data_IF_213811416321
#
_entry.id   IF_213811416321
#
_cell.length_a   1.000
_cell.length_b   1.000
_cell.length_c   1.000
_cell.angle_alpha   90.00
_cell.angle_beta   90.00
_cell.angle_gamma   90.00
#
_symmetry.space_group_name_H-M   'P 1'
#
loop_
_entity.id
_entity.type
_entity.pdbx_description
1 polymer ?
#
# COMPACT_ATOMS: atom_id res chain seq x y z
N UNK A 1 18.38 38.39 24.68
CA UNK A 1 19.20 37.53 24.12
C UNK A 1 18.66 36.18 23.87
N UNK A 2 17.53 35.93 23.36
CA UNK A 2 17.31 34.58 23.07
C UNK A 2 17.75 33.76 21.79
N UNK A 3 18.69 32.87 22.51
CA UNK A 3 19.20 31.70 21.54
C UNK A 3 18.72 30.99 21.13
N UNK A 4 17.98 31.04 20.01
CA UNK A 4 17.11 29.99 19.63
C UNK A 4 17.96 28.98 18.55
N UNK A 5 18.45 27.93 19.49
CA UNK A 5 18.82 26.72 18.90
C UNK A 5 17.81 26.12 17.99
N UNK A 6 18.45 26.13 16.87
CA UNK A 6 17.31 25.80 15.88
C UNK A 6 17.82 24.48 15.99
N UNK A 7 17.53 23.40 16.96
CA UNK A 7 17.72 21.90 16.23
C UNK A 7 17.09 21.68 14.66
N UNK A 8 17.65 21.25 13.72
CA UNK A 8 17.23 20.75 13.02
C UNK A 8 17.22 19.64 13.12
N UNK A 9 15.52 19.02 13.08
CA UNK A 9 15.30 17.81 13.55
C UNK A 9 15.25 16.98 12.09
N UNK A 10 16.43 16.26 12.03
CA UNK A 10 17.03 15.00 10.77
C UNK A 10 15.55 14.26 10.82
N UNK A 11 14.68 13.90 10.16
CA UNK A 11 13.95 13.14 9.78
C UNK A 11 14.79 12.23 8.84
N UNK A 12 14.53 10.81 9.56
CA UNK A 12 15.35 9.79 8.66
C UNK A 12 14.81 9.85 7.74
N UNK A 13 14.85 9.42 6.46
CA UNK A 13 14.39 9.71 5.25
C UNK A 13 14.22 8.19 4.75
N UNK A 14 13.12 7.07 4.60
CA UNK A 14 13.55 5.24 4.18
C UNK A 14 13.48 5.65 3.07
N UNK A 15 14.96 5.01 2.39
CA UNK A 15 15.20 4.86 0.83
C UNK A 15 14.32 4.29 -0.02
N UNK A 16 14.36 5.02 -1.21
CA UNK A 16 13.47 4.46 -2.49
C UNK A 16 13.65 2.69 -2.53
N UNK A 17 12.81 1.52 -2.57
CA UNK A 17 13.24 0.63 -2.79
C UNK A 17 13.18 -0.34 -1.53
N UNK A 18 13.41 0.40 -0.41
CA UNK A 18 13.59 -0.53 0.60
C UNK A 18 12.61 -1.79 1.21
N UNK A 19 13.21 -2.70 1.32
CA UNK A 19 12.53 -4.12 1.73
C UNK A 19 12.61 -4.19 3.10
N UNK A 20 11.70 -4.15 3.66
CA UNK A 20 11.68 -5.03 5.53
C UNK A 20 10.90 -6.49 5.06
N UNK A 21 11.28 -7.37 5.39
CA UNK A 21 10.89 -8.87 5.59
C UNK A 21 10.50 -9.47 7.15
N UNK A 22 9.29 -9.86 7.30
CA UNK A 22 8.52 -10.21 8.55
C UNK A 22 8.50 -12.09 7.83
N UNK A 23 8.56 -13.03 8.97
CA UNK A 23 8.27 -13.85 8.92
C UNK A 23 7.62 -14.57 10.27
N UNK A 24 6.19 -15.21 9.79
CA UNK A 24 5.72 -15.89 10.89
C UNK A 24 5.50 -17.61 10.07
N UNK A 25 5.43 -18.50 10.94
CA UNK A 25 5.29 -19.72 10.45
C UNK A 25 5.50 -20.10 8.65
N UNK A 26 4.42 -20.38 8.15
CA UNK A 26 4.69 -20.77 6.79
C UNK A 26 4.31 -19.13 6.03
N UNK A 27 4.37 -17.98 6.66
CA UNK A 27 3.95 -16.69 6.51
C UNK A 27 5.21 -15.93 5.91
N UNK A 28 5.53 -15.24 5.06
CA UNK A 28 6.60 -14.65 4.80
C UNK A 28 6.32 -13.43 4.09
N UNK A 29 6.27 -11.53 4.84
CA UNK A 29 5.49 -10.88 3.99
C UNK A 29 7.01 -9.83 3.56
N UNK A 30 7.05 -9.47 3.02
CA UNK A 30 7.91 -8.54 2.42
C UNK A 30 6.75 -6.99 1.79
N UNK A 31 7.64 -5.85 3.02
CA UNK A 31 6.85 -4.89 2.50
C UNK A 31 8.14 -3.92 1.76
N UNK A 32 7.62 -3.43 0.66
CA UNK A 32 8.38 -2.76 -0.26
C UNK A 32 8.02 -1.11 -0.09
N UNK A 33 9.11 -0.18 0.23
CA UNK A 33 8.44 1.23 -0.26
C UNK A 33 9.08 1.57 -1.07
N UNK A 34 7.28 2.10 -2.28
CA UNK A 34 8.53 3.42 -2.98
C UNK A 34 8.97 2.83 -3.91
N UNK A 35 8.91 1.47 -4.20
CA UNK A 35 9.92 1.02 -5.70
C UNK A 35 8.98 0.98 -6.88
N UNK A 36 9.29 1.41 -7.91
CA UNK A 36 8.86 0.80 -9.15
C UNK A 36 8.20 -0.17 -9.76
N UNK A 37 6.98 -1.04 -10.38
CA UNK A 37 6.69 -2.32 -10.75
C UNK A 37 7.20 -2.03 -12.37
N UNK A 38 7.81 -3.26 -12.59
CA UNK A 38 8.19 -3.02 -13.84
C UNK A 38 6.96 -2.94 -15.19
N UNK A 39 7.20 -1.95 -16.37
CA UNK A 39 6.16 -1.95 -17.20
C UNK A 39 5.98 -3.14 -18.20
N UNK A 40 7.17 -3.94 -18.53
CA UNK A 40 7.04 -5.41 -19.07
C UNK A 40 7.33 -6.26 -18.07
N UNK A 41 6.76 -7.52 -18.98
CA UNK A 41 6.95 -8.75 -18.52
C UNK A 41 8.58 -9.11 -17.98
N UNK A 42 8.23 -9.38 -17.02
CA UNK A 42 9.75 -9.91 -16.49
C UNK A 42 9.65 -11.05 -16.22
N UNK A 43 10.22 -12.19 -16.18
CA UNK A 43 10.29 -13.46 -15.51
C UNK A 43 11.21 -13.75 -14.11
N UNK A 44 11.92 -12.69 -13.59
CA UNK A 44 12.61 -12.67 -12.65
C UNK A 44 11.43 -11.73 -11.33
N UNK A 45 10.20 -11.14 -12.12
CA UNK A 45 9.66 -10.42 -11.11
C UNK A 45 8.19 -10.86 -10.93
N UNK A 46 7.51 -11.16 -10.25
CA UNK A 46 5.96 -12.13 -9.87
C UNK A 46 5.48 -11.32 -10.82
N UNK A 47 5.30 -9.81 -10.81
CA UNK A 47 4.67 -9.42 -11.45
C UNK A 47 4.67 -8.04 -12.40
N UNK A 48 4.03 -7.06 -12.99
CA UNK A 48 4.04 -6.28 -13.52
C UNK A 48 3.30 -4.90 -14.42
N UNK A 49 2.96 -4.08 -14.49
CA UNK A 49 2.36 -3.30 -14.41
C UNK A 49 2.12 -2.98 -15.93
N UNK A 50 0.50 -3.01 -16.88
CA UNK A 50 0.17 -2.36 -17.70
C UNK A 50 0.38 -1.15 -17.70
N UNK A 51 0.80 0.12 -16.83
CA UNK A 51 0.37 2.00 -17.43
C UNK A 51 1.81 2.30 -17.04
N UNK A 52 1.48 3.76 -17.45
CA UNK A 52 2.93 4.40 -16.69
C UNK A 52 2.94 4.50 -15.69
N UNK A 53 1.60 5.06 -14.31
CA UNK A 53 1.36 5.00 -12.62
C UNK A 53 2.04 3.60 -12.31
N UNK A 54 3.13 3.62 -12.12
CA UNK A 54 3.88 2.40 -11.46
C UNK A 54 4.68 2.09 -10.26
N UNK A 55 4.50 3.45 -9.60
CA UNK A 55 5.19 3.56 -8.62
C UNK A 55 4.15 3.67 -6.76
N UNK A 56 3.39 2.60 -6.23
CA UNK A 56 2.86 2.92 -5.08
C UNK A 56 3.87 3.32 -4.23
N UNK A 57 3.36 3.63 -3.01
CA UNK A 57 3.95 4.04 -2.02
C UNK A 57 4.68 3.19 -1.51
N UNK A 58 3.51 2.13 -0.45
CA UNK A 58 4.02 0.75 -0.35
C UNK A 58 3.25 -0.36 -1.16
N UNK A 59 4.19 -0.95 -1.16
CA UNK A 59 3.36 -3.19 -1.38
C UNK A 59 3.85 -3.88 -0.26
N UNK A 60 2.85 -4.82 0.29
CA UNK A 60 3.00 -5.67 1.13
C UNK A 60 2.69 -6.97 0.32
N UNK A 61 3.71 -7.61 -0.42
CA UNK A 61 3.84 -9.16 -0.89
C UNK A 61 3.89 -10.04 0.37
N UNK A 62 2.65 -11.03 -0.24
CA UNK A 62 2.69 -11.97 0.73
C UNK A 62 2.89 -13.94 0.16
N UNK A 63 3.56 -14.35 0.94
CA UNK A 63 4.47 -15.68 0.11
C UNK A 63 3.63 -16.57 1.17
N UNK A 64 3.14 -17.93 0.67
CA UNK A 64 2.96 -19.16 2.19
C UNK A 64 3.83 -20.29 1.49
N UNK A 65 4.95 -20.45 2.19
CA UNK A 65 6.23 -21.83 1.94
C UNK A 65 6.68 -21.29 0.59
N UNK A 66 7.10 -19.88 1.01
CA UNK A 66 8.56 -19.51 0.34
C UNK A 66 7.53 -19.39 -1.53
N UNK A 67 6.27 -19.78 -1.62
CA UNK A 67 5.59 -19.06 -3.09
C UNK A 67 4.70 -17.79 -3.09
N UNK A 68 4.93 -16.63 -3.69
CA UNK A 68 4.89 -15.83 -3.59
C UNK A 68 2.94 -16.02 -4.13
N UNK A 69 2.33 -15.17 -3.31
CA UNK A 69 0.58 -15.71 -3.29
C UNK A 69 -0.15 -14.45 -3.98
N UNK A 70 0.25 -13.42 -3.46
CA UNK A 70 -0.52 -11.82 -3.63
C UNK A 70 0.09 -10.76 -3.38
N UNK A 71 -0.45 -9.59 -3.52
CA UNK A 71 -0.10 -8.48 -2.89
C UNK A 71 -1.33 -7.68 -2.92
N UNK A 72 -0.97 -6.91 -1.35
CA UNK A 72 -1.81 -5.52 -1.20
C UNK A 72 -0.73 -4.40 -1.36
N UNK A 73 -1.95 -3.19 -2.17
CA UNK A 73 -0.89 -2.29 -2.34
C UNK A 73 -1.43 -0.76 -0.79
N UNK A 74 -0.74 -0.56 -0.31
CA UNK A 74 -0.78 0.75 0.45
C UNK A 74 -0.65 2.20 -0.19
N UNK A 75 -1.09 3.09 -0.03
CA UNK A 75 -0.86 4.15 -1.04
C UNK A 75 -1.39 5.71 -0.26
N UNK A 76 -0.63 6.47 0.21
CA UNK A 76 -0.76 7.45 1.30
C UNK A 76 -1.62 8.95 0.54
N UNK A 77 -2.80 9.34 1.26
CA UNK A 77 -3.46 10.04 0.38
C UNK A 77 -3.75 11.20 1.94
N UNK A 78 -3.27 12.43 0.99
CA UNK A 78 -3.46 13.59 1.73
C UNK A 78 -5.06 14.36 1.84
N UNK A 79 -5.65 13.42 2.46
CA UNK A 79 -7.48 14.18 1.86
C UNK A 79 -7.86 13.23 2.95
N UNK A 80 -9.01 13.98 3.01
CA UNK A 80 -10.28 13.35 4.29
C UNK A 80 -10.78 12.59 3.36
N UNK A 81 -11.00 11.28 4.49
CA UNK A 81 -11.70 9.91 4.08
C UNK A 81 -12.61 9.97 2.70
N UNK A 82 -13.46 10.88 3.27
CA UNK A 82 -15.23 11.27 2.66
C UNK A 82 -14.82 12.39 0.98
N UNK A 83 -13.38 12.72 1.12
CA UNK A 83 -13.06 12.98 -0.35
C UNK A 83 -12.47 12.67 -1.34
N UNK A 84 -11.90 11.40 -1.02
CA UNK A 84 -10.81 10.51 -1.87
C UNK A 84 -11.61 9.76 -2.64
N UNK A 85 -13.18 9.76 -2.84
CA UNK A 85 -14.02 9.30 -3.93
C UNK A 85 -14.19 10.48 -5.02
N UNK A 86 -13.94 11.48 -4.30
CA UNK A 86 -14.41 13.18 -5.24
C UNK A 86 -13.65 13.28 -5.61
N UNK A 87 -12.27 12.99 -5.58
CA UNK A 87 -11.36 13.14 -6.60
C UNK A 87 -10.70 12.36 -7.79
N UNK A 88 -11.39 12.06 -8.99
CA UNK A 88 -11.37 11.60 -9.71
C UNK A 88 -9.77 11.13 -10.65
N UNK A 89 -8.96 12.05 -10.16
CA UNK A 89 -7.42 11.21 -10.38
C UNK A 89 -7.06 10.60 -9.39
N UNK A 90 -7.25 10.56 -8.14
CA UNK A 90 -7.49 9.83 -6.67
C UNK A 90 -7.65 8.13 -7.51
N UNK A 91 -9.22 8.65 -7.48
CA UNK A 91 -9.92 7.23 -7.67
C UNK A 91 -9.28 6.18 -9.17
N UNK A 92 -8.69 7.30 -10.19
CA UNK A 92 -8.39 6.37 -11.40
C UNK A 92 -6.79 5.56 -10.96
N UNK A 93 -6.04 6.31 -9.88
CA UNK A 93 -4.57 5.94 -9.50
C UNK A 93 -4.93 4.45 -8.83
N UNK A 94 -6.16 4.69 -8.06
CA UNK A 94 -6.55 3.34 -6.86
C UNK A 94 -7.17 2.23 -8.04
N UNK A 95 -7.98 2.24 -9.19
CA UNK A 95 -8.48 1.85 -10.08
C UNK A 95 -7.54 1.22 -10.51
N UNK A 96 -6.08 1.95 -11.35
CA UNK A 96 -5.00 1.18 -12.29
C UNK A 96 -3.89 0.35 -11.27
N UNK A 97 -4.06 0.67 -9.92
CA UNK A 97 -2.67 -0.32 -9.21
C UNK A 97 -3.72 -1.74 -8.84
N UNK A 98 -5.37 -1.49 -8.52
CA UNK A 98 -6.01 -2.87 -8.61
C UNK A 98 -5.77 -3.29 -9.78
N UNK A 99 -6.16 -3.07 -11.03
CA UNK A 99 -6.97 -3.74 -12.02
C UNK A 99 -6.04 -3.25 -13.47
N UNK A 100 -4.11 -3.41 -13.38
CA UNK A 100 -3.50 -3.12 -14.15
C UNK A 100 -2.03 -3.98 -13.94
N UNK A 101 -1.80 -3.85 -12.12
CA UNK A 101 -1.02 -5.17 -11.87
C UNK A 101 -1.37 -6.52 -12.28
N UNK A 102 -0.82 -7.56 -12.79
CA UNK A 102 -0.78 -8.75 -13.28
C UNK A 102 0.37 -9.51 -13.22
N UNK A 103 0.22 -10.73 -12.99
CA UNK A 103 1.18 -12.10 -13.04
C UNK A 103 1.89 -11.67 -14.15
N UNK A 104 3.65 -12.18 -13.98
CA UNK A 104 4.10 -12.23 -14.93
C UNK A 104 3.99 -13.69 -15.53
N UNK A 105 3.67 -14.48 -14.75
CA UNK A 105 3.22 -16.17 -15.41
C UNK A 105 1.93 -15.77 -16.06
N UNK A 106 1.03 -15.65 -15.65
CA UNK A 106 -0.44 -15.34 -16.20
C UNK A 106 -0.70 -13.75 -16.58
N UNK A 107 -0.70 -13.09 -17.48
CA UNK A 107 -1.43 -12.16 -17.26
C UNK A 107 -2.76 -11.43 -17.23
N UNK A 108 -3.32 -12.63 -17.32
CA UNK A 108 -5.31 -12.43 -17.17
C UNK A 108 -5.21 -12.50 -15.57
N UNK A 109 -4.54 -12.76 -14.91
CA UNK A 109 -4.54 -12.80 -13.41
C UNK A 109 -4.10 -11.96 -12.53
N UNK A 110 -5.30 -10.89 -11.88
CA UNK A 110 -4.91 -9.88 -11.10
C UNK A 110 -3.91 -9.97 -10.16
N UNK A 111 -2.87 -9.96 -9.27
CA UNK A 111 -1.96 -9.97 -7.97
C UNK A 111 -2.79 -9.13 -7.12
N UNK A 112 -3.19 -7.95 -7.72
CA UNK A 112 -3.29 -7.01 -5.98
C UNK A 112 -4.44 -7.45 -5.60
N UNK A 113 -4.51 -8.34 -4.49
CA UNK A 113 -5.96 -8.72 -3.08
C UNK A 113 -6.76 -7.41 -3.46
N UNK A 114 -6.01 -6.54 -2.49
CA UNK A 114 -6.72 -4.75 -2.37
C UNK A 114 -5.70 -3.99 -2.27
N UNK A 115 -6.24 -2.69 -2.72
CA UNK A 115 -5.32 -1.33 -2.75
C UNK A 115 -6.02 -0.50 -1.46
N UNK A 116 -5.13 -0.06 -0.65
CA UNK A 116 -5.66 0.50 0.81
C UNK A 116 -5.18 2.37 0.53
N UNK A 117 -5.86 3.31 0.32
CA UNK A 117 -6.03 4.39 0.25
C UNK A 117 -5.54 4.60 2.04
N UNK A 118 -4.39 5.57 2.34
CA UNK A 118 -4.13 5.59 3.52
C UNK A 118 -4.12 7.46 3.75
N UNK A 119 -5.08 7.38 4.82
CA UNK A 119 -5.63 8.70 4.73
C UNK A 119 -5.57 9.38 6.31
N UNK A 120 -4.30 10.38 6.92
CA UNK A 120 -4.30 10.99 7.93
C UNK A 120 -5.82 11.12 8.99
N UNK A 121 -5.25 10.63 10.44
CA UNK A 121 -6.25 10.84 11.21
C UNK A 121 -6.43 12.36 11.62
N UNK A 122 -5.71 13.16 11.19
CA UNK A 122 -6.19 14.61 11.18
C UNK A 122 -7.27 15.40 10.89
N UNK A 123 -7.76 14.40 9.86
CA UNK A 123 -8.70 14.99 8.81
C UNK A 123 -10.03 13.96 9.15
N UNK A 124 -10.00 13.32 9.85
CA UNK A 124 -10.87 12.38 10.36
C UNK A 124 -11.41 12.03 11.43
N UNK A 125 -12.88 11.83 11.89
CA UNK A 125 -13.06 11.36 13.67
C UNK A 125 -12.53 10.29 14.06
N UNK A 126 -11.21 9.89 14.43
CA UNK A 126 -10.42 9.05 14.65
C UNK A 126 -10.38 7.86 13.65
N UNK A 127 -10.09 6.87 14.53
CA UNK A 127 -10.02 5.46 13.61
C UNK A 127 -10.61 5.06 12.85
N UNK A 128 -10.79 5.37 11.41
CA UNK A 128 -11.60 4.82 10.31
C UNK A 128 -11.51 3.69 9.33
N UNK A 129 -12.45 3.04 8.94
CA UNK A 129 -11.96 2.11 7.97
C UNK A 129 -13.67 2.20 7.27
N UNK A 130 -13.46 2.57 5.38
CA UNK A 130 -14.65 2.33 4.61
C UNK A 130 -14.29 1.27 3.21
N UNK A 131 -14.34 0.19 3.29
CA UNK A 131 -14.59 -1.15 2.52
C UNK A 131 -15.24 -1.04 1.65
N UNK A 132 -14.47 -0.98 0.08
CA UNK A 132 -15.76 -1.08 -0.88
C UNK A 132 -15.10 -2.26 -1.60
N UNK A 133 -15.86 -3.62 -1.64
CA UNK A 133 -16.09 -4.66 -1.75
C UNK A 133 -15.98 -4.67 -3.38
N UNK A 134 -16.96 -3.72 -3.96
CA UNK A 134 -16.97 -3.92 -5.72
C UNK A 134 -15.76 -3.56 -6.35
N UNK A 135 -14.82 -2.90 -5.39
CA UNK A 135 -13.49 -2.22 -6.16
C UNK A 135 -12.41 -2.89 -5.62
N UNK A 136 -12.58 -3.88 -4.95
CA UNK A 136 -11.25 -4.39 -3.74
C UNK A 136 -10.72 -2.39 -3.00
N UNK A 137 -10.96 -2.11 -3.08
CA UNK A 137 -10.58 -1.10 -2.35
C UNK A 137 -11.11 -0.66 -0.97
N UNK A 138 -10.26 -0.04 -0.40
CA UNK A 138 -10.40 0.47 1.04
C UNK A 138 -9.73 2.00 1.33
N UNK A 139 -10.66 2.53 1.97
CA UNK A 139 -9.83 3.93 2.36
C UNK A 139 -9.99 3.22 3.97
N UNK A 140 -8.53 3.55 4.75
CA UNK A 140 -8.52 3.68 6.54
C UNK A 140 -7.38 4.71 7.03
N UNK A 141 -7.83 5.21 8.16
CA UNK A 141 -7.23 5.93 8.37
C UNK A 141 -5.42 5.56 8.71
N UNK A 142 -4.70 6.56 8.78
CA UNK A 142 -3.17 5.75 9.88
C UNK A 142 -2.76 7.06 9.91
N UNK A 143 -1.62 7.07 11.09
CA UNK A 143 -1.02 7.82 11.98
C UNK A 143 -0.11 7.04 12.83
N UNK A 144 1.58 7.42 12.48
CA UNK A 144 2.27 7.28 13.51
C UNK A 144 2.08 7.60 15.00
N UNK A 145 2.09 6.39 15.61
CA UNK A 145 1.89 6.86 17.36
C UNK A 145 0.80 6.73 17.70
N UNK A 146 -0.75 6.39 17.03
CA UNK A 146 -2.12 5.86 16.88
C UNK A 146 -2.28 4.43 17.01
N UNK A 147 -3.61 4.16 17.75
CA UNK A 147 -3.97 2.72 17.67
C UNK A 147 -4.83 2.54 16.20
N UNK A 148 -3.93 1.97 15.22
CA UNK A 148 -4.85 2.31 13.68
C UNK A 148 -5.40 0.45 13.99
N UNK A 149 -6.13 0.43 14.56
CA UNK A 149 -6.46 -1.14 15.08
C UNK A 149 -7.04 -1.59 14.01
N UNK A 150 -8.24 -0.52 13.14
CA UNK A 150 -9.52 -1.21 11.83
C UNK A 150 -8.35 -1.29 10.74
N UNK A 151 -7.72 -0.56 10.67
CA UNK A 151 -6.64 -0.99 9.67
C UNK A 151 -5.21 -2.47 10.07
N UNK A 152 -5.23 -2.41 11.08
CA UNK A 152 -3.84 -3.64 11.46
C UNK A 152 -5.29 -5.09 11.45
N UNK A 153 -6.62 -4.89 11.54
CA UNK A 153 -7.09 -6.17 11.72
C UNK A 153 -7.43 -6.03 9.70
N UNK A 154 -7.71 -5.10 9.41
CA UNK A 154 -8.00 -5.22 7.80
C UNK A 154 -6.67 -5.89 6.69
N UNK A 155 -5.40 -5.44 7.64
CA UNK A 155 -4.37 -6.24 6.96
C UNK A 155 -4.20 -7.61 7.40
N UNK A 156 -4.87 -8.50 8.52
CA UNK A 156 -4.70 -9.17 9.35
C UNK A 156 -5.51 -10.42 8.28
N UNK A 157 -7.06 -9.92 7.99
CA UNK A 157 -8.07 -10.32 7.23
C UNK A 157 -7.45 -10.52 6.14
N UNK A 158 -6.78 -10.05 5.45
CA UNK A 158 -6.03 -9.69 4.01
C UNK A 158 -4.70 -10.89 3.47
N UNK A 159 -4.29 -10.98 4.72
CA UNK A 159 -2.85 -12.20 4.60
C UNK A 159 -3.26 -13.35 4.80
N UNK A 160 -4.33 -13.69 5.95
CA UNK A 160 -4.96 -14.58 6.02
C UNK A 160 -6.16 -15.64 5.44
N UNK A 161 -6.60 -14.47 4.68
CA UNK A 161 -7.48 -14.97 3.46
C UNK A 161 -7.61 -16.06 2.10
#
# INVERSE_FOLDING_TARGET
MFNSNNKKVIIPRIPDGTNVTFELEDIKLNLIFNKPICRKINTKEHYWVRHKRNKPDLRLDIYNKHSYVKTIILDAKYSPADRIWKQEKVVEQLNIYKNMIVSSVNPDYHVVKEVIALTPTRFNNGDIININTNFSVTIATFAPNFKNTKLIERLKQLIYS
#
